data_IF_320405555979
#
_entry.id   IF_320405555979
#
_cell.length_a   1.000
_cell.length_b   1.000
_cell.length_c   1.000
_cell.angle_alpha   90.00
_cell.angle_beta   90.00
_cell.angle_gamma   90.00
#
_symmetry.space_group_name_H-M   'P 1'
#
loop_
_entity.id
_entity.type
_entity.pdbx_description
1 polymer ?
#
# COMPACT_ATOMS: atom_id res chain seq x y z
N UNK A 1 -66.92 -18.59 35.97
CA UNK A 1 -65.99 -17.70 34.73
C UNK A 1 -65.24 -17.23 34.98
N UNK A 2 -63.89 -17.15 34.82
CA UNK A 2 -62.47 -17.04 35.03
C UNK A 2 -62.36 -15.36 34.18
N UNK A 3 -61.86 -14.70 34.56
CA UNK A 3 -61.63 -13.54 34.11
C UNK A 3 -59.95 -12.58 34.82
N UNK A 4 -58.83 -11.84 33.87
CA UNK A 4 -58.22 -11.03 34.51
C UNK A 4 -58.19 -9.96 35.32
N UNK A 5 -57.37 -9.17 35.93
CA UNK A 5 -57.29 -8.40 37.24
C UNK A 5 -56.08 -7.62 36.91
N UNK A 6 -55.76 -6.60 37.10
CA UNK A 6 -54.61 -5.77 36.90
C UNK A 6 -55.03 -4.70 38.33
N UNK A 7 -53.45 -4.27 39.36
CA UNK A 7 -53.54 -3.63 40.30
C UNK A 7 -52.14 -2.82 39.85
N UNK A 8 -52.68 -1.56 40.69
CA UNK A 8 -52.03 -0.63 40.19
C UNK A 8 -51.48 0.39 41.80
N UNK A 9 -50.04 -0.08 42.00
CA UNK A 9 -49.75 0.66 43.10
C UNK A 9 -48.14 1.38 42.82
N UNK A 10 -48.53 2.68 43.37
CA UNK A 10 -47.44 3.72 43.35
C UNK A 10 -46.97 4.24 41.64
N UNK A 11 -47.94 4.18 40.91
CA UNK A 11 -47.73 4.34 39.57
C UNK A 11 -47.48 3.11 38.49
N UNK A 12 -47.37 2.26 39.35
CA UNK A 12 -46.51 0.60 38.49
C UNK A 12 -47.86 -0.24 38.63
N UNK A 13 -48.48 -0.74 37.23
CA UNK A 13 -49.17 -1.99 36.72
C UNK A 13 -49.09 -2.76 37.11
N UNK A 14 -49.43 -3.95 38.02
CA UNK A 14 -49.25 -5.52 38.26
C UNK A 14 -50.16 -6.27 37.63
N UNK A 15 -50.14 -7.49 37.32
CA UNK A 15 -50.88 -8.74 36.58
C UNK A 15 -50.25 -9.16 35.41
N UNK A 16 -51.12 -10.21 34.62
CA UNK A 16 -52.32 -10.52 35.24
C UNK A 16 -52.76 -11.22 36.40
N UNK A 17 -53.89 -10.76 37.15
CA UNK A 17 -54.23 -11.84 37.91
C UNK A 17 -55.17 -12.55 37.55
N UNK A 18 -55.67 -13.73 37.56
CA UNK A 18 -56.41 -14.65 37.18
C UNK A 18 -57.55 -15.21 38.19
N UNK A 19 -58.80 -14.80 38.53
CA UNK A 19 -59.66 -15.20 39.15
C UNK A 19 -60.72 -15.48 38.65
N UNK A 20 -61.26 -16.51 39.38
CA UNK A 20 -62.63 -17.50 39.20
C UNK A 20 -63.80 -17.00 39.73
N UNK A 21 -64.89 -16.56 39.32
CA UNK A 21 -66.14 -16.59 39.95
C UNK A 21 -67.17 -17.64 39.91
N UNK A 22 -67.26 -17.48 41.27
CA UNK A 22 -68.74 -19.28 41.57
C UNK A 22 -69.32 -18.49 42.79
N UNK A 23 -70.32 -19.05 42.79
CA UNK A 23 -71.86 -18.73 43.84
C UNK A 23 -71.78 -20.32 44.72
N UNK A 24 -71.90 -20.11 45.57
CA UNK A 24 -71.64 -20.70 47.42
C UNK A 24 -72.67 -20.16 48.33
N UNK A 25 -73.98 -20.88 48.62
CA UNK A 25 -74.89 -20.62 49.08
C UNK A 25 -75.97 -19.33 48.73
N UNK A 26 -76.05 -19.27 47.97
CA UNK A 26 -76.45 -17.84 47.20
C UNK A 26 -75.77 -16.57 46.62
N UNK A 27 -74.33 -16.70 47.47
CA UNK A 27 -73.21 -15.44 47.45
C UNK A 27 -72.27 -15.59 46.31
N UNK A 28 -71.71 -14.32 45.61
CA UNK A 28 -71.11 -14.53 44.61
C UNK A 28 -69.76 -14.59 45.39
N UNK A 29 -68.42 -15.58 45.51
CA UNK A 29 -67.62 -15.95 45.57
C UNK A 29 -66.25 -15.71 44.46
N UNK A 30 -65.20 -15.04 44.70
CA UNK A 30 -63.83 -15.19 43.98
C UNK A 30 -62.91 -15.78 44.17
N UNK A 31 -62.38 -16.64 43.47
CA UNK A 31 -60.94 -17.61 43.77
C UNK A 31 -59.91 -17.32 43.14
N UNK A 32 -58.80 -17.26 43.28
CA UNK A 32 -57.55 -16.54 42.95
C UNK A 32 -56.96 -18.02 42.43
N UNK A 33 -56.87 -18.27 40.73
CA UNK A 33 -56.54 -18.97 40.15
C UNK A 33 -54.98 -18.84 39.49
N UNK A 34 -54.39 -18.22 39.30
CA UNK A 34 -53.45 -17.59 38.94
C UNK A 34 -52.68 -16.39 38.52
N UNK A 35 -51.05 -16.30 39.31
CA UNK A 35 -50.49 -14.98 39.51
C UNK A 35 -49.71 -14.77 37.84
N UNK A 36 -49.07 -13.79 37.57
CA UNK A 36 -48.11 -13.30 36.33
C UNK A 36 -47.36 -14.02 36.50
N UNK A 37 -46.50 -15.23 35.32
CA UNK A 37 -46.03 -15.43 34.78
C UNK A 37 -44.53 -14.98 34.56
N UNK A 38 -42.99 -15.65 34.86
CA UNK A 38 -41.81 -14.83 34.46
C UNK A 38 -42.08 -13.92 32.57
N UNK A 39 -42.73 -14.97 31.99
CA UNK A 39 -43.19 -14.34 30.54
C UNK A 39 -43.91 -12.88 30.85
N UNK A 40 -45.04 -12.57 31.36
CA UNK A 40 -45.65 -11.58 31.65
C UNK A 40 -44.88 -10.26 32.01
N UNK A 41 -43.80 -10.74 33.31
CA UNK A 41 -43.25 -10.02 33.69
C UNK A 41 -42.02 -9.40 32.81
N UNK A 42 -41.62 -9.85 31.72
CA UNK A 42 -40.29 -9.77 30.52
C UNK A 42 -41.00 -8.84 29.66
N UNK A 43 -42.68 -9.03 29.23
CA UNK A 43 -43.27 -8.68 27.91
C UNK A 43 -43.49 -7.00 28.53
N UNK A 44 -44.11 -6.98 30.59
CA UNK A 44 -44.31 -5.75 30.48
C UNK A 44 -43.26 -4.52 30.68
N UNK A 45 -42.05 -5.31 30.98
CA UNK A 45 -40.19 -4.62 31.30
C UNK A 45 -40.58 -4.00 29.83
N UNK A 46 -40.63 -4.65 28.73
CA UNK A 46 -39.92 -4.61 27.29
C UNK A 46 -41.20 -3.05 27.01
N UNK A 47 -42.25 -3.98 26.95
CA UNK A 47 -43.30 -2.78 26.73
C UNK A 47 -43.42 -0.95 27.70
N UNK A 48 -43.08 -1.38 28.36
CA UNK A 48 -42.26 0.14 29.18
C UNK A 48 -41.45 0.86 29.16
N UNK A 49 -40.38 0.24 28.35
CA UNK A 49 -39.60 0.71 27.59
C UNK A 49 -40.01 2.05 26.19
N UNK A 50 -39.39 3.29 26.29
CA UNK A 50 -39.60 4.20 25.83
C UNK A 50 -38.96 3.71 24.43
N UNK A 51 -40.29 3.79 23.16
CA UNK A 51 -39.64 3.47 22.08
C UNK A 51 -38.62 4.53 21.26
N UNK A 52 -38.87 5.86 21.62
CA UNK A 52 -38.30 7.04 21.21
C UNK A 52 -37.02 6.34 21.51
N UNK A 53 -36.13 5.89 23.04
CA UNK A 53 -35.04 5.61 23.43
C UNK A 53 -34.06 4.47 22.66
N UNK A 54 -35.29 3.72 22.52
CA UNK A 54 -34.88 2.28 21.54
C UNK A 54 -34.56 2.72 20.24
N UNK A 55 -35.38 3.45 19.48
CA UNK A 55 -34.84 4.21 18.49
C UNK A 55 -33.45 4.65 18.12
N UNK A 56 -32.91 6.07 19.01
CA UNK A 56 -32.36 6.50 19.28
C UNK A 56 -31.34 5.49 19.10
N UNK A 57 -31.22 4.82 20.42
CA UNK A 57 -29.62 4.05 20.52
C UNK A 57 -29.18 3.34 19.04
N UNK A 58 -30.50 2.76 18.98
CA UNK A 58 -30.11 1.91 17.37
C UNK A 58 -29.61 2.50 16.62
N UNK A 59 -30.13 3.62 16.09
CA UNK A 59 -29.28 5.01 15.41
C UNK A 59 -27.99 4.80 15.94
N UNK A 60 -27.91 5.03 17.35
CA UNK A 60 -26.50 5.59 17.03
C UNK A 60 -25.36 4.44 16.69
N UNK A 61 -25.59 3.11 17.25
CA UNK A 61 -25.16 2.09 16.92
C UNK A 61 -24.81 2.12 15.22
N UNK A 62 -26.30 2.32 14.87
CA UNK A 62 -25.83 1.85 13.15
C UNK A 62 -24.48 3.23 12.52
N UNK A 63 -24.88 4.27 12.99
CA UNK A 63 -23.54 5.28 12.64
C UNK A 63 -22.17 4.42 13.03
N UNK A 64 -22.60 4.62 14.08
CA UNK A 64 -20.84 3.41 14.94
C UNK A 64 -20.32 2.50 13.87
N UNK A 65 -21.08 1.82 13.42
CA UNK A 65 -20.61 0.52 12.61
C UNK A 65 -20.77 0.73 10.85
N UNK A 66 -20.96 2.07 10.69
CA UNK A 66 -20.86 3.22 9.08
C UNK A 66 -19.43 3.32 9.11
N UNK A 67 -18.94 4.26 10.45
CA UNK A 67 -17.53 4.81 10.93
C UNK A 67 -16.86 3.44 10.36
N UNK A 68 -16.79 1.95 11.57
CA UNK A 68 -16.10 1.54 11.76
C UNK A 68 -15.88 0.75 10.48
N UNK A 69 -16.79 0.20 9.31
CA UNK A 69 -16.94 0.11 8.42
C UNK A 69 -15.68 0.99 7.21
N UNK A 70 -16.33 2.24 7.20
CA UNK A 70 -14.90 3.10 6.73
C UNK A 70 -13.73 3.30 7.23
N UNK A 71 -13.57 3.03 8.15
CA UNK A 71 -11.92 2.69 8.79
C UNK A 71 -11.68 1.69 8.42
N UNK A 72 -12.16 0.41 8.18
CA UNK A 72 -11.38 -0.97 7.83
C UNK A 72 -11.69 -1.51 6.26
N UNK A 73 -12.25 0.02 5.36
CA UNK A 73 -11.87 0.20 4.11
C UNK A 73 -10.86 1.02 3.78
N UNK A 74 -10.51 1.84 4.28
CA UNK A 74 -9.26 2.74 4.77
C UNK A 74 -8.04 2.14 4.47
N UNK A 75 -8.16 1.28 5.95
CA UNK A 75 -7.12 0.17 6.86
C UNK A 75 -6.46 -0.94 5.28
N UNK A 76 -7.18 -1.05 5.10
CA UNK A 76 -7.38 -2.22 3.60
C UNK A 76 -6.57 -1.75 2.80
N UNK A 77 -7.05 -0.62 1.97
CA UNK A 77 -6.57 0.54 1.28
C UNK A 77 -5.43 0.65 1.27
N UNK A 78 -4.80 1.20 2.54
CA UNK A 78 -2.99 1.66 3.03
C UNK A 78 -2.19 0.52 3.53
N UNK A 79 -2.71 -0.42 3.51
CA UNK A 79 -2.12 -1.96 3.29
C UNK A 79 -1.68 -2.56 2.02
N UNK A 80 -2.41 -1.75 0.95
CA UNK A 80 -1.71 -2.45 -0.84
C UNK A 80 -0.14 -1.54 -0.66
N UNK A 81 0.43 -2.59 -0.90
CA UNK A 81 1.92 -2.30 -0.93
C UNK A 81 1.67 -1.75 -2.60
N UNK A 82 1.83 -0.52 -2.80
CA UNK A 82 2.19 -0.07 -4.55
C UNK A 82 2.85 -1.30 -5.25
N UNK A 83 2.39 -2.20 -5.56
CA UNK A 83 3.41 -3.00 -6.60
C UNK A 83 2.99 -2.47 -8.45
N UNK A 84 2.32 -1.42 -7.94
CA UNK A 84 1.91 -0.94 -9.47
C UNK A 84 1.17 0.51 -9.69
N UNK A 85 1.99 1.44 -8.92
CA UNK A 85 1.66 2.33 -9.16
C UNK A 85 2.84 2.99 -9.76
N UNK A 86 3.21 3.70 -11.03
CA UNK A 86 3.54 4.57 -11.61
C UNK A 86 3.73 5.56 -11.36
N UNK A 87 4.11 6.21 -10.34
CA UNK A 87 4.49 7.76 -9.62
C UNK A 87 5.16 7.87 -11.10
N UNK A 88 4.92 9.18 -11.49
CA UNK A 88 5.74 9.86 -12.13
C UNK A 88 7.17 9.94 -11.59
N UNK A 89 8.21 8.67 -11.49
CA UNK A 89 9.18 8.66 -11.44
C UNK A 89 10.20 9.39 -12.75
N UNK A 90 10.40 10.34 -12.68
CA UNK A 90 11.16 10.69 -14.00
C UNK A 90 12.54 10.43 -14.45
N UNK A 91 12.40 9.10 -14.24
CA UNK A 91 13.67 8.18 -14.49
C UNK A 91 13.53 7.58 -15.63
N UNK A 92 15.25 8.16 -16.31
CA UNK A 92 15.04 7.85 -17.47
C UNK A 92 15.90 6.78 -17.99
N UNK A 93 15.26 5.37 -18.67
CA UNK A 93 15.80 4.62 -18.61
C UNK A 93 16.78 4.31 -19.94
N UNK A 94 17.71 3.73 -20.23
CA UNK A 94 18.29 3.18 -21.40
C UNK A 94 17.43 2.16 -22.27
N UNK A 95 17.74 2.84 -23.39
CA UNK A 95 16.72 1.59 -24.55
C UNK A 95 17.78 0.89 -25.59
N UNK A 96 19.13 0.90 -25.20
CA UNK A 96 20.45 0.11 -25.86
C UNK A 96 22.08 0.31 -24.83
N UNK A 97 22.13 -0.69 -25.58
CA UNK A 97 23.47 -1.08 -24.41
C UNK A 97 24.13 -1.86 -25.42
N UNK A 98 25.95 -1.59 -25.84
CA UNK A 98 26.49 -2.31 -26.63
C UNK A 98 28.04 -2.14 -26.27
N UNK A 99 28.36 -3.67 -26.34
CA UNK A 99 30.09 -3.76 -25.88
C UNK A 99 30.68 -3.16 -27.15
N UNK A 100 31.94 -2.68 -26.87
CA UNK A 100 32.27 -1.97 -28.13
C UNK A 100 33.52 -2.81 -28.05
N UNK A 101 34.48 -2.51 -29.46
CA UNK A 101 35.83 -2.55 -29.76
C UNK A 101 36.52 -1.43 -29.53
N UNK A 102 38.02 -1.56 -29.77
CA UNK A 102 38.79 -0.62 -29.45
C UNK A 102 38.79 0.86 -30.55
N UNK A 103 37.98 0.32 -31.61
CA UNK A 103 37.73 1.48 -32.39
C UNK A 103 36.71 1.99 -32.39
N UNK A 104 35.62 2.12 -30.70
CA UNK A 104 34.48 2.38 -31.14
C UNK A 104 33.05 1.66 -31.46
N UNK A 105 33.33 0.35 -32.25
CA UNK A 105 32.57 -0.24 -32.92
C UNK A 105 31.64 -1.49 -31.95
N UNK A 106 30.42 -1.35 -32.08
CA UNK A 106 29.80 -2.27 -31.05
C UNK A 106 30.19 -3.71 -31.67
N UNK A 107 30.56 -4.59 -30.65
CA UNK A 107 30.83 -6.31 -30.48
C UNK A 107 29.03 -6.84 -30.34
N UNK A 108 28.46 -6.46 -29.31
CA UNK A 108 27.51 -7.36 -29.22
C UNK A 108 26.85 -6.63 -27.77
N UNK A 109 25.32 -7.16 -27.80
CA UNK A 109 24.20 -6.50 -26.95
C UNK A 109 24.07 -6.98 -26.16
N UNK A 110 24.25 -5.89 -25.04
CA UNK A 110 23.93 -6.14 -22.96
C UNK A 110 23.18 -5.63 -22.44
N UNK A 111 22.29 -5.04 -23.42
CA UNK A 111 21.05 -4.33 -22.59
C UNK A 111 20.44 -4.89 -22.02
N UNK A 112 20.09 -6.42 -22.54
CA UNK A 112 19.20 -7.49 -21.48
C UNK A 112 19.87 -7.47 -19.82
N UNK A 113 21.56 -7.23 -19.60
CA UNK A 113 22.47 -7.52 -18.79
C UNK A 113 22.47 -6.47 -18.11
N UNK A 114 21.93 -5.14 -18.30
CA UNK A 114 22.08 -3.63 -17.56
C UNK A 114 21.01 -3.07 -17.52
N UNK A 115 20.19 -3.15 -18.12
CA UNK A 115 18.36 -2.49 -17.96
C UNK A 115 17.21 -2.77 -17.02
N UNK A 116 17.75 -3.82 -15.90
CA UNK A 116 16.66 -4.02 -15.00
C UNK A 116 17.87 -4.30 -14.05
N UNK A 117 18.10 -3.79 -12.57
CA UNK A 117 18.33 -4.80 -11.38
C UNK A 117 17.90 -5.83 -11.53
N UNK A 118 18.48 -6.88 -11.57
CA UNK A 118 17.64 -8.99 -11.80
C UNK A 118 18.58 -9.29 -11.09
N UNK A 119 20.42 -8.96 -10.14
CA UNK A 119 21.13 -9.79 -10.13
C UNK A 119 22.02 -10.49 -11.10
N UNK A 120 21.63 -10.26 -12.59
CA UNK A 120 22.58 -10.35 -13.71
C UNK A 120 24.19 -9.91 -14.28
N UNK A 121 24.81 -9.94 -13.27
CA UNK A 121 25.91 -8.99 -13.53
C UNK A 121 26.56 -9.48 -14.77
N UNK A 122 26.82 -8.16 -15.62
CA UNK A 122 27.53 -8.11 -16.36
C UNK A 122 29.39 -7.94 -16.22
N UNK A 123 29.85 -9.31 -16.13
CA UNK A 123 31.36 -9.03 -16.14
C UNK A 123 32.33 -8.47 -17.36
N UNK A 124 33.07 -6.67 -16.89
CA UNK A 124 33.38 -6.51 -17.80
C UNK A 124 35.13 -6.29 -17.17
N UNK A 125 36.30 -5.96 -18.12
CA UNK A 125 37.42 -5.34 -17.76
C UNK A 125 38.02 -4.81 -18.78
N UNK A 126 38.81 -3.49 -18.81
CA UNK A 126 39.31 -2.54 -19.54
C UNK A 126 38.17 -2.87 -21.25
N UNK A 127 37.54 -2.83 -20.94
CA UNK A 127 36.46 -2.10 -22.02
C UNK A 127 35.82 -1.16 -22.51
N UNK A 128 35.34 -1.06 -23.75
CA UNK A 128 34.49 -0.02 -23.73
C UNK A 128 32.78 -0.40 -24.23
N UNK A 129 31.97 0.81 -23.51
CA UNK A 129 30.70 -0.31 -23.49
C UNK A 129 29.89 1.52 -24.09
N UNK A 130 28.51 1.38 -25.43
CA UNK A 130 27.80 2.48 -25.40
C UNK A 130 26.50 1.99 -25.03
N UNK A 131 25.83 3.01 -24.39
CA UNK A 131 24.46 3.37 -24.02
C UNK A 131 24.10 4.32 -24.00
N UNK A 132 22.61 3.79 -25.02
CA UNK A 132 21.63 5.22 -25.31
C UNK A 132 20.40 5.19 -24.11
N UNK A 133 19.88 6.33 -24.02
CA UNK A 133 18.67 6.23 -23.12
C UNK A 133 17.71 6.98 -24.18
N UNK A 134 16.47 6.64 -23.54
CA UNK A 134 15.58 6.67 -24.23
C UNK A 134 15.10 8.32 -24.36
N UNK A 135 15.63 9.45 -23.79
CA UNK A 135 15.54 11.12 -24.11
C UNK A 135 16.93 11.98 -23.95
N UNK A 136 17.22 12.61 -24.38
CA UNK A 136 18.74 13.35 -24.18
C UNK A 136 18.61 13.44 -22.91
N UNK A 137 19.49 13.35 -21.88
CA UNK A 137 19.90 14.12 -20.81
C UNK A 137 20.96 15.30 -21.07
N UNK A 138 20.53 16.19 -19.69
CA UNK A 138 21.06 17.60 -19.57
C UNK A 138 22.35 17.49 -18.62
N UNK A 139 22.63 18.91 -17.91
CA UNK A 139 23.15 18.93 -17.25
C UNK A 139 22.40 18.88 -15.12
N UNK A 140 21.28 18.83 -15.77
CA UNK A 140 20.50 18.24 -14.07
C UNK A 140 20.14 16.54 -13.98
N UNK A 141 20.80 15.82 -14.87
CA UNK A 141 20.22 14.65 -14.78
C UNK A 141 21.70 13.94 -14.63
N UNK A 142 21.63 12.46 -13.78
CA UNK A 142 22.78 11.79 -13.83
C UNK A 142 22.78 10.36 -14.28
N UNK A 143 24.00 9.92 -14.08
CA UNK A 143 24.20 8.55 -14.57
C UNK A 143 24.31 7.57 -13.25
N UNK A 144 23.57 7.08 -12.75
CA UNK A 144 23.40 6.02 -11.63
C UNK A 144 23.80 4.44 -12.73
N UNK A 145 25.10 3.95 -11.90
CA UNK A 145 24.94 2.49 -11.98
C UNK A 145 25.60 1.48 -10.96
N UNK A 146 24.56 0.35 -11.00
CA UNK A 146 24.42 -0.31 -9.49
C UNK A 146 26.30 -1.35 -10.30
N UNK A 147 27.06 -1.37 -9.57
CA UNK A 147 28.18 -1.79 -9.46
C UNK A 147 28.77 -2.38 -8.45
N UNK A 148 29.87 -3.24 -8.78
CA UNK A 148 30.57 -4.17 -7.82
C UNK A 148 32.14 -3.62 -8.13
N UNK A 149 33.25 -4.12 -7.59
CA UNK A 149 34.64 -5.02 -7.80
C UNK A 149 35.34 -5.18 -6.87
N UNK A 150 36.03 -5.82 -6.68
CA UNK A 150 37.07 -6.64 -5.92
C UNK A 150 38.52 -5.98 -5.96
N UNK A 151 38.79 -4.67 -7.06
CA UNK A 151 39.90 -3.82 -7.35
C UNK A 151 39.77 -2.69 -7.31
N UNK A 152 40.89 -1.77 -7.41
CA UNK A 152 41.06 -0.90 -7.71
C UNK A 152 40.17 -0.36 -9.24
N UNK A 153 39.42 0.55 -10.20
CA UNK A 153 38.73 0.56 -10.72
C UNK A 153 38.32 1.79 -11.06
N UNK A 154 37.76 2.63 -12.62
CA UNK A 154 37.36 3.71 -12.91
C UNK A 154 36.69 3.46 -14.18
N UNK A 155 35.88 4.86 -13.99
CA UNK A 155 34.25 4.18 -15.36
C UNK A 155 34.75 5.55 -15.72
N UNK A 156 34.75 6.02 -17.18
CA UNK A 156 34.28 7.55 -17.25
C UNK A 156 33.19 7.53 -18.25
N UNK A 157 32.76 8.86 -18.47
CA UNK A 157 31.86 8.58 -19.28
C UNK A 157 32.13 10.10 -20.24
N UNK A 158 31.45 9.59 -21.61
CA UNK A 158 31.73 10.68 -22.85
C UNK A 158 30.85 10.47 -23.42
N UNK A 159 30.18 12.12 -23.38
CA UNK A 159 29.31 12.13 -24.83
C UNK A 159 29.56 11.46 -25.99
N UNK A 160 28.76 10.88 -26.62
CA UNK A 160 28.46 10.40 -27.58
C UNK A 160 29.78 11.24 -28.69
N UNK A 161 31.01 10.32 -29.92
CA UNK A 161 31.98 11.35 -30.20
C UNK A 161 32.88 12.57 -29.37
N UNK A 162 32.72 12.44 -28.58
CA UNK A 162 33.75 13.30 -27.23
C UNK A 162 34.85 12.64 -27.10
N UNK A 163 35.99 13.42 -26.91
CA UNK A 163 36.93 12.85 -26.63
C UNK A 163 37.42 13.77 -25.05
N UNK A 164 36.48 13.87 -24.48
CA UNK A 164 36.68 14.44 -23.03
C UNK A 164 35.99 14.09 -22.20
N UNK A 165 36.10 13.52 -21.16
CA UNK A 165 34.88 12.79 -20.77
C UNK A 165 34.34 14.07 -19.10
N UNK A 166 33.13 13.85 -19.15
CA UNK A 166 32.01 14.46 -18.90
C UNK A 166 31.89 14.29 -17.23
N UNK A 167 31.84 12.49 -17.04
CA UNK A 167 32.06 12.38 -15.57
C UNK A 167 33.27 11.22 -15.48
N UNK A 168 33.21 10.76 -14.10
CA UNK A 168 34.42 9.96 -13.34
C UNK A 168 33.97 9.32 -12.64
N UNK A 169 33.92 8.07 -12.35
CA UNK A 169 33.36 7.22 -10.95
C UNK A 169 34.91 6.46 -11.04
N UNK A 170 35.48 6.62 -9.47
CA UNK A 170 36.46 6.12 -8.92
C UNK A 170 36.16 5.35 -7.83
N UNK A 171 36.88 4.81 -7.41
CA UNK A 171 37.10 3.80 -6.28
C UNK A 171 35.50 2.71 -6.42
N UNK A 172 35.16 2.14 -7.25
CA UNK A 172 33.74 1.40 -7.08
C UNK A 172 34.23 -0.09 -6.67
N UNK A 173 33.76 -0.13 -5.21
CA UNK A 173 34.01 -1.52 -4.69
C UNK A 173 32.43 -2.48 -4.03
N UNK A 174 32.04 -1.99 -3.24
CA UNK A 174 31.10 -2.28 -2.79
C UNK A 174 29.57 -2.47 -4.12
N UNK A 175 28.92 -3.56 -3.72
CA UNK A 175 27.52 -3.67 -4.47
C UNK A 175 26.55 -2.76 -4.30
N UNK A 176 26.24 -1.30 -4.23
CA UNK A 176 25.60 -0.37 -4.60
C UNK A 176 25.58 0.39 -5.70
N UNK A 177 24.62 1.52 -5.76
CA UNK A 177 24.49 2.56 -6.92
C UNK A 177 25.51 3.62 -6.71
N UNK A 178 26.27 3.75 -7.99
CA UNK A 178 27.43 5.33 -7.90
C UNK A 178 26.59 6.12 -8.91
N UNK A 179 26.02 6.73 -7.98
CA UNK A 179 25.44 8.17 -9.41
C UNK A 179 26.34 9.46 -9.08
N UNK A 180 26.62 9.95 -10.64
CA UNK A 180 27.58 11.46 -11.03
C UNK A 180 26.63 11.97 -11.81
N UNK A 181 26.03 13.74 -11.39
CA UNK A 181 25.19 14.54 -12.35
C UNK A 181 26.10 15.02 -13.23
N UNK A 182 25.31 15.04 -14.01
CA UNK A 182 25.90 15.64 -15.87
C UNK A 182 25.93 16.97 -15.48
N UNK A 183 26.80 17.82 -14.37
CA UNK A 183 26.84 19.20 -13.92
C UNK A 183 27.82 19.83 -15.60
N UNK A 184 28.69 18.84 -16.11
CA UNK A 184 29.29 20.11 -17.13
C UNK A 184 28.92 19.38 -18.10
N UNK A 185 27.71 19.05 -18.71
CA UNK A 185 27.26 18.33 -19.97
C UNK A 185 26.72 19.60 -20.44
N UNK A 186 27.32 20.32 -21.49
CA UNK A 186 26.72 21.45 -22.44
C UNK A 186 26.04 21.12 -23.34
N UNK A 187 25.96 20.30 -23.98
CA UNK A 187 24.66 19.98 -24.77
C UNK A 187 24.04 19.01 -24.84
N UNK A 188 22.90 19.14 -24.69
CA UNK A 188 22.02 17.54 -24.05
C UNK A 188 22.07 16.61 -25.55
N UNK A 189 22.47 14.80 -24.72
CA UNK A 189 22.33 14.18 -25.45
C UNK A 189 21.87 12.70 -24.72
N UNK A 190 21.72 11.68 -25.56
CA UNK A 190 21.49 10.48 -24.87
C UNK A 190 22.12 9.36 -25.25
N UNK A 191 23.24 9.25 -25.78
CA UNK A 191 24.07 8.32 -26.05
C UNK A 191 25.48 8.86 -25.54
N UNK A 192 26.06 8.07 -24.66
CA UNK A 192 27.45 8.08 -24.02
C UNK A 192 28.31 6.87 -24.17
N UNK A 193 29.45 7.01 -24.57
CA UNK A 193 30.46 5.64 -24.59
C UNK A 193 31.18 5.85 -23.01
N UNK A 194 31.12 4.85 -22.23
CA UNK A 194 31.64 3.99 -21.19
C UNK A 194 32.92 4.13 -21.01
N UNK A 195 33.90 4.09 -21.20
CA UNK A 195 35.24 4.00 -20.78
C UNK A 195 35.87 2.68 -19.23
N UNK A 196 35.58 1.61 -19.17
CA UNK A 196 36.33 0.86 -17.60
C UNK A 196 37.30 0.57 -18.22
N UNK A 197 37.98 1.20 -16.91
CA UNK A 197 39.78 0.72 -16.82
C UNK A 197 39.77 -0.04 -15.20
N UNK A 198 39.69 -1.44 -15.25
CA UNK A 198 40.33 -2.38 -14.52
C UNK A 198 38.85 -3.67 -14.34
N UNK A 199 39.20 -4.74 -13.47
CA UNK A 199 37.81 -5.32 -13.68
C UNK A 199 36.89 -5.42 -12.66
N UNK A 200 35.34 -5.53 -13.34
CA UNK A 200 34.24 -4.54 -12.77
C UNK A 200 33.15 -5.69 -13.12
N UNK A 201 31.73 -5.56 -12.34
CA UNK A 201 30.45 -6.25 -12.57
C UNK A 201 29.56 -4.88 -12.65
N UNK A 202 28.41 -4.84 -13.56
CA UNK A 202 27.48 -4.25 -13.69
C UNK A 202 26.19 -4.52 -13.66
N UNK A 203 25.21 -4.45 -12.94
CA UNK A 203 24.03 -4.62 -12.99
C UNK A 203 23.27 -3.71 -13.32
N UNK A 204 23.00 -2.79 -13.46
CA UNK A 204 22.11 -1.88 -13.71
C UNK A 204 22.39 -0.46 -14.07
N UNK A 205 21.97 0.39 -15.22
CA UNK A 205 22.06 1.55 -15.76
C UNK A 205 21.39 2.58 -15.98
N UNK A 206 20.98 3.61 -14.98
CA UNK A 206 19.99 4.31 -15.14
C UNK A 206 19.88 5.87 -14.40
N UNK A 207 18.94 6.29 -15.48
CA UNK A 207 19.02 7.71 -14.16
C UNK A 207 17.77 8.04 -13.96
N UNK A 208 17.92 8.18 -12.21
CA UNK A 208 17.00 7.86 -11.24
C UNK A 208 16.06 9.03 -11.19
#
# INVERSE_FOLDING_TARGET
MVYKKYIKKNGKTYGPYYYESYRENGRVKTKFIKGPTKKDKIKSKISQANPKIIVKTLSSIFLILIILGLFITIALYSNQETTGHSINNNQIKIIKAELLNQNKEPIENIFQLVSEKDDKWLPINNSYLRITFEQPLNSRNDISLFARSSTQNKIEAYPLNSNTPIIIFNNISEEKYYKKYLTNLKTPTSTFDLKITGNLEIDHIIDP
#
